data_IF_835183010143
#
_entry.id   IF_835183010143
#
_cell.length_a   1.000
_cell.length_b   1.000
_cell.length_c   1.000
_cell.angle_alpha   90.00
_cell.angle_beta   90.00
_cell.angle_gamma   90.00
#
_symmetry.space_group_name_H-M   'P 1'
#
loop_
_entity.id
_entity.type
_entity.pdbx_description
1 polymer ?
#
# COMPACT_ATOMS: atom_id res chain seq x y z
N UNK A 1 5.93 -46.96 50.75
CA UNK A 1 7.03 -48.00 50.48
C UNK A 1 7.80 -47.86 49.36
N UNK A 2 8.75 -47.11 49.31
CA UNK A 2 9.91 -47.11 49.92
C UNK A 2 10.66 -47.94 48.87
N UNK A 3 11.10 -47.37 47.32
CA UNK A 3 12.77 -47.12 47.35
C UNK A 3 13.09 -46.64 46.28
N UNK A 4 13.97 -45.47 46.22
CA UNK A 4 16.03 -45.85 46.07
C UNK A 4 16.19 -46.04 44.94
N UNK A 5 16.53 -44.82 44.15
CA UNK A 5 18.12 -44.70 44.00
C UNK A 5 19.06 -45.24 43.66
N UNK A 6 19.89 -45.33 42.02
CA UNK A 6 21.22 -44.55 42.26
C UNK A 6 22.14 -44.33 40.75
N UNK A 7 22.79 -43.70 40.95
CA UNK A 7 23.33 -43.17 39.33
C UNK A 7 24.41 -43.89 38.85
N UNK A 8 24.61 -43.99 37.68
CA UNK A 8 26.05 -44.46 36.93
C UNK A 8 26.57 -43.89 36.38
N UNK A 9 27.75 -43.09 36.58
CA UNK A 9 28.67 -41.79 35.90
C UNK A 9 29.33 -42.52 34.94
N UNK A 10 29.50 -42.38 33.63
CA UNK A 10 31.05 -42.60 33.35
C UNK A 10 31.74 -41.78 32.62
N UNK A 11 32.70 -41.34 32.41
CA UNK A 11 33.55 -40.30 32.61
C UNK A 11 33.86 -39.95 30.95
N UNK A 12 34.36 -38.78 30.86
CA UNK A 12 34.23 -38.02 29.34
C UNK A 12 35.88 -38.40 29.03
N UNK A 13 35.89 -38.62 27.33
CA UNK A 13 37.45 -38.65 27.10
C UNK A 13 37.27 -36.92 26.35
N UNK A 14 38.63 -36.29 26.47
CA UNK A 14 38.50 -35.04 25.65
C UNK A 14 39.68 -35.39 24.38
N UNK A 15 39.46 -35.34 23.45
CA UNK A 15 39.76 -35.31 22.24
C UNK A 15 40.14 -33.72 22.26
N UNK A 16 41.18 -33.19 22.14
CA UNK A 16 41.46 -32.24 21.88
C UNK A 16 42.00 -32.29 20.23
N UNK A 17 41.77 -31.56 19.48
CA UNK A 17 41.48 -31.28 17.70
C UNK A 17 42.21 -29.70 18.07
N UNK A 18 43.03 -29.32 17.34
CA UNK A 18 43.81 -27.61 17.16
C UNK A 18 42.95 -27.03 16.28
N UNK A 19 42.09 -26.20 16.08
CA UNK A 19 41.11 -25.24 14.66
C UNK A 19 42.72 -24.46 14.50
N UNK A 20 43.00 -24.62 13.33
CA UNK A 20 43.99 -24.12 12.42
C UNK A 20 42.45 -22.54 12.01
N UNK A 21 42.86 -21.11 12.71
CA UNK A 21 42.47 -20.25 12.32
C UNK A 21 42.74 -19.54 11.24
N UNK A 22 42.31 -20.08 10.35
CA UNK A 22 42.43 -19.20 8.78
C UNK A 22 41.15 -18.03 9.10
N UNK A 23 42.32 -17.10 8.95
CA UNK A 23 41.27 -15.34 8.96
C UNK A 23 40.89 -14.91 7.54
N UNK A 24 39.82 -15.51 7.16
CA UNK A 24 38.79 -14.23 6.57
C UNK A 24 38.62 -13.38 7.23
N UNK A 25 39.36 -11.91 7.01
CA UNK A 25 38.20 -10.93 6.73
C UNK A 25 37.65 -10.49 5.78
N UNK A 26 36.44 -10.16 5.93
CA UNK A 26 35.20 -10.16 4.65
C UNK A 26 34.55 -8.85 5.52
N UNK A 27 35.39 -7.68 5.10
CA UNK A 27 34.48 -6.64 5.29
C UNK A 27 33.16 -6.93 4.66
N UNK A 28 32.27 -6.07 5.94
CA UNK A 28 30.82 -5.89 5.22
C UNK A 28 30.83 -4.80 4.50
N UNK A 29 30.35 -5.32 3.12
CA UNK A 29 30.16 -3.99 1.99
C UNK A 29 29.48 -4.87 1.12
N UNK A 30 28.49 -4.96 1.28
CA UNK A 30 27.36 -4.94 0.47
C UNK A 30 25.94 -5.39 1.22
N UNK A 31 24.76 -4.77 1.20
CA UNK A 31 23.10 -4.47 1.82
C UNK A 31 22.48 -5.48 0.95
N UNK A 32 23.29 -6.71 0.47
CA UNK A 32 22.10 -7.70 -0.69
C UNK A 32 21.73 -8.62 0.36
N UNK A 33 20.47 -8.62 0.45
CA UNK A 33 20.01 -10.22 1.35
C UNK A 33 20.68 -11.06 1.30
N UNK A 34 20.82 -11.68 1.60
CA UNK A 34 21.71 -13.03 1.08
C UNK A 34 20.56 -13.96 0.38
N UNK A 35 20.85 -14.15 -1.14
CA UNK A 35 21.17 -15.57 -1.88
C UNK A 35 19.54 -16.04 -3.29
N UNK A 36 19.79 -14.54 -3.80
CA UNK A 36 18.96 -14.65 -4.70
C UNK A 36 19.70 -14.44 -6.60
N UNK A 37 19.67 -15.12 -7.48
CA UNK A 37 19.81 -14.24 -8.59
C UNK A 37 19.97 -13.11 -8.71
N UNK A 38 21.23 -12.60 -9.35
CA UNK A 38 20.61 -11.18 -10.10
C UNK A 38 19.47 -10.31 -10.80
N UNK A 39 18.57 -9.72 -10.04
CA UNK A 39 17.36 -9.05 -11.08
C UNK A 39 17.96 -8.40 -12.48
N UNK A 40 17.47 -8.20 -13.32
CA UNK A 40 17.42 -7.67 -14.43
C UNK A 40 16.61 -6.59 -14.20
N UNK A 41 16.68 -5.23 -13.95
CA UNK A 41 16.12 -4.02 -13.71
C UNK A 41 16.18 -2.97 -15.08
N UNK A 42 14.72 -2.57 -15.97
CA UNK A 42 14.78 -2.31 -17.11
C UNK A 42 15.00 -0.84 -16.75
N UNK A 43 15.96 0.00 -17.90
CA UNK A 43 16.22 1.78 -17.52
C UNK A 43 15.01 1.90 -17.90
N UNK A 44 14.70 3.07 -17.73
CA UNK A 44 12.93 4.04 -17.74
C UNK A 44 12.98 4.58 -16.56
N UNK A 45 12.46 5.88 -16.31
CA UNK A 45 11.47 6.52 -15.15
C UNK A 45 9.57 6.01 -15.38
N UNK A 46 9.52 5.95 -14.33
CA UNK A 46 7.78 5.89 -13.66
C UNK A 46 7.70 6.36 -12.69
N UNK A 47 6.35 6.71 -12.48
CA UNK A 47 6.11 7.34 -11.21
C UNK A 47 5.46 6.90 -9.94
N UNK A 48 6.28 6.34 -9.08
CA UNK A 48 5.72 5.11 -8.03
C UNK A 48 4.85 6.44 -6.62
N UNK A 49 3.78 5.52 -7.06
CA UNK A 49 3.04 5.85 -5.60
C UNK A 49 3.13 4.74 -4.60
N UNK A 50 2.38 5.14 -3.30
CA UNK A 50 1.90 4.50 -2.49
C UNK A 50 0.98 4.58 -1.59
N UNK A 51 -0.19 3.64 -1.48
CA UNK A 51 -0.75 4.31 -0.29
C UNK A 51 -0.67 4.21 0.90
N UNK A 52 -1.31 4.99 1.57
CA UNK A 52 -0.67 5.30 3.15
C UNK A 52 -2.24 5.63 4.14
N UNK A 53 -2.22 4.60 4.42
CA UNK A 53 -3.42 4.21 5.59
C UNK A 53 -2.78 5.16 7.13
N UNK A 54 -3.96 6.21 7.42
CA UNK A 54 -3.69 7.30 8.24
C UNK A 54 -3.95 7.08 9.82
N UNK A 55 -3.70 5.57 10.26
CA UNK A 55 -4.32 5.32 11.61
C UNK A 55 -3.17 4.75 12.86
N UNK A 56 -1.81 5.59 12.34
CA UNK A 56 -0.70 5.57 13.38
C UNK A 56 -0.86 6.56 14.48
N UNK A 57 -1.74 6.85 14.80
CA UNK A 57 -1.58 7.97 15.67
C UNK A 57 -1.06 7.98 16.96
N UNK A 58 -1.66 8.36 18.26
CA UNK A 58 -1.50 8.07 19.57
C UNK A 58 -1.58 6.48 19.83
N UNK A 59 -0.72 5.68 20.48
CA UNK A 59 -0.70 4.17 20.80
C UNK A 59 -2.29 3.85 20.98
N UNK A 60 -3.20 4.47 22.17
CA UNK A 60 -3.87 4.30 23.11
C UNK A 60 -5.34 4.53 21.79
N UNK A 61 -5.43 5.22 20.62
CA UNK A 61 -6.39 5.45 19.71
C UNK A 61 -6.02 4.67 18.45
N UNK A 62 -5.31 4.92 17.97
CA UNK A 62 -4.64 3.98 17.08
C UNK A 62 -4.42 2.27 16.89
N UNK A 63 -4.09 2.04 15.40
CA UNK A 63 -4.33 0.47 15.58
C UNK A 63 -2.81 -0.34 15.73
N UNK A 64 -1.79 0.57 16.29
CA UNK A 64 -0.98 -0.09 16.86
C UNK A 64 -0.99 -0.73 18.13
N UNK A 65 -2.19 -0.70 19.04
CA UNK A 65 -2.70 -1.59 19.94
C UNK A 65 -3.32 -2.58 19.87
N UNK A 66 -3.43 -3.29 18.53
CA UNK A 66 -4.24 -4.20 17.62
C UNK A 66 -2.42 -4.84 17.61
N UNK A 67 -1.56 -4.30 16.82
CA UNK A 67 -0.80 -4.92 16.34
C UNK A 67 0.41 -5.58 17.51
N UNK A 68 0.50 -5.09 18.52
CA UNK A 68 1.30 -4.94 19.35
C UNK A 68 0.97 -6.25 20.21
N UNK A 69 -0.53 -6.65 20.19
CA UNK A 69 -1.26 -7.56 20.81
C UNK A 69 -1.50 -9.16 19.67
N UNK A 70 -0.86 -8.01 18.18
CA UNK A 70 -1.28 -9.64 17.51
C UNK A 70 0.04 -11.05 18.21
N UNK A 71 -0.63 -11.77 17.59
CA UNK A 71 0.24 -13.32 17.41
C UNK A 71 -0.15 -14.48 16.63
N UNK A 72 0.96 -15.00 16.54
CA UNK A 72 1.05 -16.66 15.41
C UNK A 72 0.03 -17.18 15.92
N UNK A 73 -1.04 -17.36 14.69
CA UNK A 73 -1.96 -18.00 14.63
C UNK A 73 -1.91 -19.60 13.52
N UNK A 74 -0.61 -19.30 13.57
CA UNK A 74 -0.32 -21.25 12.92
C UNK A 74 1.09 -21.03 13.18
N UNK A 75 1.76 -22.60 12.82
CA UNK A 75 3.18 -22.80 12.99
C UNK A 75 4.21 -22.11 11.42
N UNK A 76 5.19 -21.43 12.42
CA UNK A 76 5.92 -20.71 11.59
C UNK A 76 5.07 -19.57 10.83
N UNK A 77 4.30 -18.54 11.70
CA UNK A 77 3.25 -17.39 11.85
C UNK A 77 4.40 -16.67 12.00
N UNK A 78 4.67 -15.01 11.68
CA UNK A 78 5.41 -14.00 12.28
C UNK A 78 4.62 -13.08 12.58
N UNK A 79 4.32 -12.99 13.73
CA UNK A 79 3.39 -12.05 14.16
C UNK A 79 3.84 -11.77 16.04
N UNK A 80 4.08 -10.30 16.56
CA UNK A 80 3.70 -9.35 16.05
C UNK A 80 4.60 -9.05 15.22
N UNK A 81 4.36 -7.73 13.95
CA UNK A 81 5.43 -7.66 13.16
C UNK A 81 5.45 -6.15 14.08
N UNK A 82 7.09 -5.70 14.01
CA UNK A 82 7.48 -4.95 14.79
C UNK A 82 8.04 -3.75 14.18
N UNK A 83 7.69 -2.24 13.95
CA UNK A 83 8.54 -1.32 13.36
C UNK A 83 10.28 -0.73 14.25
N UNK A 84 10.39 -0.69 13.05
CA UNK A 84 11.91 -0.41 13.53
C UNK A 84 12.35 1.08 13.94
N UNK A 85 11.00 1.67 13.76
CA UNK A 85 11.09 3.18 14.12
C UNK A 85 10.66 3.41 15.51
N UNK A 86 9.48 2.16 16.09
CA UNK A 86 8.73 1.73 17.17
C UNK A 86 7.60 2.54 16.69
N UNK A 87 6.81 2.54 17.53
CA UNK A 87 5.36 2.66 17.48
C UNK A 87 5.17 4.15 17.41
N UNK A 88 5.05 5.06 16.71
CA UNK A 88 5.22 6.75 16.58
C UNK A 88 4.09 7.04 16.09
N UNK A 89 3.90 7.93 16.77
CA UNK A 89 2.29 9.07 16.25
C UNK A 89 2.38 10.24 15.23
N UNK A 90 2.20 9.68 13.77
CA UNK A 90 2.32 9.96 12.94
C UNK A 90 1.57 11.62 12.42
N UNK A 91 1.02 12.08 13.56
CA UNK A 91 -0.25 12.95 13.25
C UNK A 91 1.13 14.25 13.82
N UNK A 92 2.49 14.00 13.93
CA UNK A 92 3.34 14.95 14.20
C UNK A 92 4.27 15.48 13.26
N UNK A 93 4.64 16.66 13.04
CA UNK A 93 5.34 16.91 11.41
C UNK A 93 6.93 16.13 11.68
N UNK A 94 7.35 16.27 12.70
CA UNK A 94 8.60 15.63 12.72
C UNK A 94 8.81 13.59 12.40
N UNK A 95 7.68 13.04 12.79
CA UNK A 95 7.63 11.97 12.54
C UNK A 95 7.03 11.66 11.41
N UNK A 96 6.43 12.61 10.08
CA UNK A 96 6.12 13.01 9.25
C UNK A 96 7.32 13.27 8.44
N UNK A 97 7.84 14.06 8.89
CA UNK A 97 9.13 14.39 8.21
C UNK A 97 10.39 13.38 7.97
N UNK A 98 10.79 12.46 9.09
CA UNK A 98 11.24 11.58 8.74
C UNK A 98 11.06 10.28 7.66
N UNK A 99 8.98 10.03 8.03
CA UNK A 99 8.83 8.83 7.04
C UNK A 99 8.65 10.17 5.43
N UNK A 100 8.87 10.92 5.60
CA UNK A 100 8.90 11.87 3.56
C UNK A 100 9.99 11.30 3.05
N UNK A 101 11.68 12.05 4.11
CA UNK A 101 12.28 11.23 3.78
C UNK A 101 13.27 10.15 3.06
N UNK A 102 12.39 9.31 4.30
CA UNK A 102 13.22 8.11 4.33
C UNK A 102 12.20 7.22 2.71
N UNK A 103 10.87 7.68 2.22
CA UNK A 103 10.17 7.40 0.97
C UNK A 103 10.72 8.35 0.06
N UNK A 104 11.17 9.49 -0.42
CA UNK A 104 11.91 9.97 -0.99
C UNK A 104 13.25 9.68 -1.64
N UNK A 105 14.28 9.52 -0.49
CA UNK A 105 15.65 9.05 -0.64
C UNK A 105 15.20 7.57 -1.04
N UNK A 106 14.17 7.09 -1.49
CA UNK A 106 14.55 5.27 -1.83
C UNK A 106 13.34 5.58 -2.95
N UNK A 107 13.02 6.64 -3.81
CA UNK A 107 12.57 6.86 -5.08
C UNK A 107 11.17 6.44 -5.10
N UNK A 108 10.22 6.79 -3.76
CA UNK A 108 8.61 6.80 -4.38
C UNK A 108 8.76 8.30 -4.13
N UNK A 109 7.53 8.95 -5.03
CA UNK A 109 7.09 10.31 -5.39
C UNK A 109 6.23 10.82 -4.95
N UNK A 110 5.14 9.99 -4.33
CA UNK A 110 3.77 10.10 -4.52
C UNK A 110 2.99 9.37 -2.76
N UNK A 111 2.34 9.76 -1.98
CA UNK A 111 1.35 8.63 -0.99
C UNK A 111 0.19 9.64 -1.28
N UNK A 112 -0.33 8.00 -1.59
CA UNK A 112 -1.73 8.16 -1.70
C UNK A 112 -2.96 8.06 -0.08
N UNK A 113 -3.15 9.13 0.07
CA UNK A 113 -3.57 8.76 1.47
C UNK A 113 -4.85 8.49 1.28
N UNK A 114 -5.11 6.98 2.43
CA UNK A 114 -6.64 6.77 2.51
C UNK A 114 -7.18 7.62 3.68
N UNK A 115 -8.32 8.78 2.35
CA UNK A 115 -9.01 9.39 3.00
C UNK A 115 -10.36 9.78 3.20
N UNK A 116 -11.44 9.90 4.31
CA UNK A 116 -12.26 9.23 4.88
C UNK A 116 -13.30 10.75 4.48
N UNK A 117 -14.93 10.72 4.07
CA UNK A 117 -15.63 11.87 4.52
C UNK A 117 -16.55 10.35 4.21
N UNK A 118 -17.57 11.71 5.22
CA UNK A 118 -18.82 11.17 5.60
C UNK A 118 -20.11 11.73 5.85
N UNK A 119 -21.50 11.45 5.95
CA UNK A 119 -22.34 12.25 6.13
C UNK A 119 -22.21 12.89 7.57
N UNK A 120 -22.51 14.32 8.13
CA UNK A 120 -22.22 14.95 9.29
C UNK A 120 -23.10 14.51 10.43
N UNK A 121 -24.27 14.30 10.01
CA UNK A 121 -25.12 12.86 10.92
C UNK A 121 -24.59 12.15 11.27
N UNK A 122 -23.19 11.05 11.14
CA UNK A 122 -23.00 10.07 11.00
C UNK A 122 -21.58 10.40 11.88
N UNK A 123 -20.61 11.34 10.81
CA UNK A 123 -19.91 11.54 11.34
C UNK A 123 -19.43 13.38 11.63
N UNK A 124 -19.12 13.88 12.57
CA UNK A 124 -19.57 14.75 13.13
C UNK A 124 -17.81 15.62 12.51
N UNK A 125 -18.08 16.67 11.95
CA UNK A 125 -17.47 17.22 10.94
C UNK A 125 -16.71 16.78 9.12
N UNK A 126 -17.32 15.40 9.52
CA UNK A 126 -17.45 14.97 8.21
C UNK A 126 -16.16 13.80 8.01
N UNK A 127 -15.20 14.07 8.57
CA UNK A 127 -13.73 13.59 8.23
C UNK A 127 -13.55 12.70 9.28
N UNK A 128 -13.01 11.80 9.03
CA UNK A 128 -12.25 10.46 9.79
C UNK A 128 -10.54 10.12 9.24
N UNK A 129 -9.63 10.22 10.41
CA UNK A 129 -8.37 9.55 10.62
C UNK A 129 -7.83 10.43 9.49
N UNK A 130 -7.63 12.10 9.76
CA UNK A 130 -7.50 13.14 8.69
C UNK A 130 -5.83 13.43 9.33
N UNK A 131 -5.94 13.39 10.84
CA UNK A 131 -4.95 14.20 11.53
C UNK A 131 -3.17 13.87 10.51
N UNK A 132 -2.78 12.60 10.32
CA UNK A 132 -1.85 12.44 9.49
C UNK A 132 -1.43 12.83 8.38
N UNK A 133 -2.99 13.16 7.85
CA UNK A 133 -2.62 14.19 6.53
C UNK A 133 -2.44 15.83 7.19
N UNK A 134 -3.37 16.15 7.36
CA UNK A 134 -3.38 17.28 8.40
C UNK A 134 -2.64 18.01 8.97
N UNK A 135 -2.44 17.28 9.94
CA UNK A 135 -1.46 17.52 11.28
C UNK A 135 0.46 17.37 10.83
N UNK A 136 0.43 15.96 10.43
CA UNK A 136 1.42 15.27 9.81
C UNK A 136 1.81 15.69 8.45
N UNK A 137 1.60 15.45 7.23
CA UNK A 137 2.30 15.63 6.29
C UNK A 137 1.77 17.05 5.92
N UNK A 138 1.10 17.60 5.68
CA UNK A 138 0.92 19.26 5.32
C UNK A 138 1.65 20.04 6.49
N UNK A 139 2.06 20.07 7.51
CA UNK A 139 3.26 20.92 8.24
C UNK A 139 4.16 20.16 8.58
N UNK A 140 4.74 18.78 8.25
CA UNK A 140 6.03 18.81 7.63
C UNK A 140 6.60 19.69 7.12
N UNK A 141 8.03 19.97 7.71
CA UNK A 141 9.47 21.01 7.45
C UNK A 141 9.50 20.50 5.36
N UNK A 142 9.56 19.25 5.42
CA UNK A 142 9.86 18.53 4.18
C UNK A 142 8.79 18.30 3.15
N UNK A 143 7.77 18.59 3.13
CA UNK A 143 6.59 18.25 2.51
C UNK A 143 6.83 18.00 0.98
N UNK A 144 7.49 19.35 0.81
CA UNK A 144 7.81 19.76 -0.36
C UNK A 144 8.70 18.58 -1.55
N UNK A 145 9.69 17.21 -0.95
CA UNK A 145 10.29 16.64 -0.84
C UNK A 145 9.30 14.92 -2.10
N UNK A 146 7.75 15.43 -1.68
CA UNK A 146 6.76 14.62 -2.04
C UNK A 146 5.99 14.81 -2.24
N UNK A 147 4.86 13.87 -3.48
CA UNK A 147 3.57 14.42 -3.52
C UNK A 147 2.69 13.93 -2.77
N UNK A 148 1.54 14.21 -2.64
CA UNK A 148 0.52 13.58 -1.90
C UNK A 148 -0.70 13.57 -3.41
N UNK A 149 -1.89 12.68 -2.91
CA UNK A 149 -3.45 12.67 -3.13
C UNK A 149 -4.23 11.87 -2.44
N UNK A 150 -5.25 12.20 -3.08
CA UNK A 150 -6.44 11.34 -2.12
C UNK A 150 -6.72 9.86 -2.60
N UNK A 151 -7.54 8.97 -1.92
CA UNK A 151 -8.29 7.77 -2.24
C UNK A 151 -9.34 8.11 -0.92
N UNK A 152 -10.29 8.56 -2.08
CA UNK A 152 -11.74 8.33 -0.80
C UNK A 152 -12.12 7.28 -0.73
N UNK A 153 -11.80 6.51 0.61
CA UNK A 153 -12.02 5.47 1.22
C UNK A 153 -13.69 5.69 1.85
N UNK A 154 -14.40 5.37 0.87
CA UNK A 154 -16.28 5.45 0.70
C UNK A 154 -16.68 4.07 0.92
N UNK A 155 -16.32 3.58 1.84
CA UNK A 155 -16.99 1.97 2.27
C UNK A 155 -17.36 2.31 3.71
N UNK A 156 -18.63 1.09 4.24
CA UNK A 156 -19.19 1.48 5.49
C UNK A 156 -17.76 1.58 6.21
N UNK A 157 -17.99 2.28 7.61
CA UNK A 157 -17.35 1.80 8.81
C UNK A 157 -18.12 1.07 9.81
N UNK A 158 -18.42 -0.17 9.50
CA UNK A 158 -19.04 -1.11 10.21
C UNK A 158 -20.80 -0.07 10.51
N UNK A 159 -20.95 -0.27 11.96
CA UNK A 159 -22.34 0.62 12.22
C UNK A 159 -22.34 1.78 12.61
N UNK A 160 -21.12 2.63 12.28
CA UNK A 160 -20.58 3.67 12.34
C UNK A 160 -21.02 5.10 11.49
N UNK A 161 -20.66 4.67 10.20
CA UNK A 161 -20.98 5.72 9.33
C UNK A 161 -21.54 4.61 7.82
N UNK A 162 -21.89 5.14 6.65
CA UNK A 162 -22.31 4.79 5.33
C UNK A 162 -21.48 5.35 4.30
N UNK A 163 -21.05 4.60 3.70
CA UNK A 163 -19.58 5.21 2.89
C UNK A 163 -20.77 5.44 1.24
N UNK A 164 -21.63 4.97 1.35
CA UNK A 164 -22.74 5.96 0.09
C UNK A 164 -23.26 7.22 1.11
N UNK A 165 -22.39 8.16 0.89
CA UNK A 165 -23.15 9.59 1.64
C UNK A 165 -24.37 10.01 0.78
N UNK A 166 -24.97 10.69 1.35
CA UNK A 166 -26.01 11.93 0.17
C UNK A 166 -25.42 12.68 -0.39
N UNK A 167 -25.85 13.10 -1.88
CA UNK A 167 -25.60 13.58 -2.80
C UNK A 167 -25.04 15.44 -2.39
N UNK A 168 -26.20 15.64 -1.53
CA UNK A 168 -25.22 17.14 -0.81
C UNK A 168 -24.25 16.86 0.06
N UNK A 169 -24.01 15.66 0.56
CA UNK A 169 -22.74 15.18 1.69
C UNK A 169 -21.63 15.44 0.15
N UNK A 170 -21.66 14.29 -1.15
CA UNK A 170 -21.07 14.55 -1.96
C UNK A 170 -20.63 16.02 -2.71
N UNK A 171 -21.19 17.21 -2.34
CA UNK A 171 -21.09 18.23 -3.20
C UNK A 171 -20.28 19.20 -2.10
N UNK A 172 -20.43 18.89 -1.00
CA UNK A 172 -19.29 19.34 0.36
C UNK A 172 -18.03 18.90 -0.04
N UNK A 173 -18.13 17.87 -0.18
CA UNK A 173 -16.87 16.91 -0.48
C UNK A 173 -16.08 17.50 -1.48
N UNK A 174 -16.52 17.61 -2.59
CA UNK A 174 -15.81 18.39 -3.62
C UNK A 174 -15.47 19.75 -3.34
N UNK A 175 -16.30 20.36 -2.84
CA UNK A 175 -15.84 21.72 -2.35
C UNK A 175 -14.55 22.03 -1.40
N UNK A 176 -14.84 20.93 -0.34
CA UNK A 176 -13.77 20.67 0.57
C UNK A 176 -12.08 20.30 -0.12
N UNK A 177 -12.13 19.05 -0.90
CA UNK A 177 -11.18 18.66 -1.46
C UNK A 177 -10.04 19.60 -2.29
N UNK A 178 -10.77 20.87 -2.88
CA UNK A 178 -10.28 21.55 -4.21
C UNK A 178 -10.26 22.79 -2.95
N UNK A 179 -10.41 23.33 -2.21
CA UNK A 179 -10.63 24.43 -1.14
C UNK A 179 -9.07 23.99 0.02
N UNK A 180 -9.03 23.16 0.50
CA UNK A 180 -7.89 22.58 1.14
C UNK A 180 -6.45 21.61 0.89
N UNK A 181 -7.12 20.85 -0.21
CA UNK A 181 -6.24 20.05 -0.68
C UNK A 181 -5.25 20.68 -2.59
N UNK A 182 -6.29 20.50 -3.19
CA UNK A 182 -5.60 20.23 -4.65
C UNK A 182 -4.81 21.94 -5.43
N UNK A 183 -5.20 22.36 -4.29
CA UNK A 183 -4.23 23.72 -3.93
C UNK A 183 -3.05 23.92 -3.60
N UNK A 184 -2.65 22.84 -3.12
CA UNK A 184 -1.59 22.31 -2.38
C UNK A 184 -0.43 22.37 -3.06
N UNK A 185 0.51 23.29 -3.15
CA UNK A 185 1.80 22.48 -4.43
C UNK A 185 2.45 21.32 -4.41
N UNK A 186 2.21 20.58 -3.08
CA UNK A 186 2.80 18.91 -2.89
C UNK A 186 1.51 18.32 -3.63
N UNK A 187 0.18 19.02 -3.96
CA UNK A 187 -0.83 17.62 -4.22
C UNK A 187 -0.24 17.33 -6.03
N UNK A 188 -0.79 16.08 -6.01
CA UNK A 188 0.14 15.11 -7.13
C UNK A 188 -1.08 15.65 -8.34
N UNK A 189 -0.41 16.47 -9.34
CA UNK A 189 -0.64 16.29 -10.46
C UNK A 189 -0.72 15.29 -12.10
N UNK A 190 -1.41 15.35 -12.11
CA UNK A 190 -1.68 13.94 -13.94
C UNK A 190 -2.03 14.80 -15.19
N UNK A 191 -0.70 15.52 -15.69
CA UNK A 191 -1.16 15.73 -17.03
C UNK A 191 -1.92 17.57 -16.50
N UNK A 192 -1.31 18.21 -15.15
CA UNK A 192 -1.83 19.27 -14.97
C UNK A 192 -2.88 19.04 -13.82
N UNK A 193 -3.89 18.32 -14.11
CA UNK A 193 -5.21 17.16 -13.65
C UNK A 193 -5.27 17.06 -12.16
N UNK A 194 -5.12 17.29 -10.90
CA UNK A 194 -5.41 17.06 -9.55
C UNK A 194 -6.06 15.27 -9.59
N UNK A 195 -5.33 14.43 -9.12
CA UNK A 195 -5.15 12.76 -9.17
C UNK A 195 -6.44 12.94 -7.93
N UNK A 196 -7.51 12.09 -8.15
CA UNK A 196 -8.12 11.57 -7.07
C UNK A 196 -8.79 10.32 -7.48
N UNK A 197 -9.02 9.84 -6.11
CA UNK A 197 -9.49 8.35 -6.68
C UNK A 197 -10.43 7.48 -5.60
N UNK A 198 -11.73 6.79 -5.97
CA UNK A 198 -12.73 6.48 -5.41
C UNK A 198 -12.35 5.08 -5.12
N UNK A 199 -12.41 4.55 -3.84
CA UNK A 199 -12.16 3.25 -3.86
C UNK A 199 -13.70 2.41 -3.74
N UNK A 200 -14.38 2.79 -3.56
CA UNK A 200 -15.89 1.73 -3.97
C UNK A 200 -16.49 2.66 -4.60
N UNK A 201 -16.11 2.06 -6.13
CA UNK A 201 -17.07 2.85 -6.91
C UNK A 201 -18.67 2.56 -7.07
N UNK A 202 -18.91 1.25 -6.40
CA UNK A 202 -20.25 0.99 -6.58
C UNK A 202 -20.77 1.99 -5.36
N UNK A 203 -19.95 1.59 -4.07
CA UNK A 203 -20.67 2.48 -2.74
C UNK A 203 -21.07 4.19 -3.34
N UNK A 204 -20.53 4.88 -4.24
CA UNK A 204 -20.27 5.53 -5.00
C UNK A 204 -21.80 6.06 -6.03
N UNK A 205 -22.27 5.24 -6.30
CA UNK A 205 -22.93 4.72 -7.31
C UNK A 205 -24.18 4.85 -6.40
N UNK A 206 -23.48 4.26 -5.22
CA UNK A 206 -25.61 3.65 -4.38
C UNK A 206 -25.54 4.79 -3.83
N UNK A 207 -24.65 6.22 -3.73
CA UNK A 207 -25.13 7.43 -3.19
C UNK A 207 -26.52 8.61 -4.42
N UNK A 208 -26.00 7.95 -5.24
CA UNK A 208 -27.37 8.46 -6.13
C UNK A 208 -28.77 7.30 -6.28
N UNK A 209 -28.64 5.99 -5.85
CA UNK A 209 -29.62 5.29 -5.99
C UNK A 209 -29.43 4.43 -7.09
N UNK A 210 -28.46 3.89 -7.35
CA UNK A 210 -27.47 3.22 -8.28
C UNK A 210 -27.86 3.65 -9.80
N UNK A 211 -28.27 4.93 -10.11
CA UNK A 211 -28.28 5.96 -11.10
C UNK A 211 -26.93 6.45 -11.91
N UNK A 212 -26.52 5.65 -13.11
CA UNK A 212 -25.04 6.36 -13.46
C UNK A 212 -25.96 7.74 -14.20
N UNK A 213 -26.64 8.16 -14.67
CA UNK A 213 -26.66 9.34 -15.11
C UNK A 213 -26.66 10.51 -14.12
N UNK A 214 -27.34 10.10 -12.69
CA UNK A 214 -27.37 10.96 -11.70
C UNK A 214 -25.53 11.05 -11.19
N UNK A 215 -24.95 10.01 -11.21
CA UNK A 215 -23.97 9.56 -10.58
C UNK A 215 -22.74 10.71 -11.78
N UNK A 216 -23.08 10.18 -12.99
CA UNK A 216 -21.96 11.59 -14.08
C UNK A 216 -22.08 12.69 -13.99
N UNK A 217 -23.48 13.16 -13.36
CA UNK A 217 -23.96 14.37 -13.61
C UNK A 217 -22.93 15.10 -12.50
N UNK A 218 -23.04 14.01 -11.20
CA UNK A 218 -22.33 14.55 -10.15
C UNK A 218 -20.81 15.07 -10.47
N UNK A 219 -20.10 13.85 -10.66
CA UNK A 219 -19.14 14.16 -11.28
C UNK A 219 -18.80 15.16 -12.53
N UNK A 220 -19.58 15.33 -13.28
CA UNK A 220 -19.38 16.26 -13.88
C UNK A 220 -18.96 17.88 -13.53
N UNK A 221 -20.44 18.15 -12.56
CA UNK A 221 -20.32 19.21 -11.51
C UNK A 221 -18.70 19.41 -10.94
N UNK A 222 -18.64 18.18 -10.21
CA UNK A 222 -16.99 18.17 -9.21
C UNK A 222 -15.78 18.72 -10.50
N UNK A 223 -15.51 18.06 -12.07
CA UNK A 223 -15.26 18.65 -13.02
C UNK A 223 -15.12 20.21 -13.50
N UNK A 224 -16.44 20.60 -13.35
CA UNK A 224 -16.73 21.96 -13.49
C UNK A 224 -16.53 23.12 -12.27
N UNK A 225 -15.87 22.31 -10.87
CA UNK A 225 -15.42 23.45 -9.87
C UNK A 225 -13.73 22.98 -9.77
N UNK A 226 -13.36 22.31 -10.36
CA UNK A 226 -12.00 21.90 -10.50
C UNK A 226 -11.26 22.91 -11.58
N UNK A 227 -11.99 22.64 -12.64
CA UNK A 227 -12.23 23.71 -13.94
C UNK A 227 -12.19 25.55 -13.63
N UNK A 228 -13.14 25.82 -12.84
CA UNK A 228 -13.25 27.23 -12.03
C UNK A 228 -12.07 27.21 -10.74
N UNK A 229 -11.82 26.30 -10.05
CA UNK A 229 -10.54 26.59 -9.64
C UNK A 229 -9.47 26.80 -9.81
N UNK A 230 -8.98 26.76 -11.65
CA UNK A 230 -7.89 27.13 -12.50
C UNK A 230 -6.96 25.58 -12.91
N UNK A 231 -7.47 24.61 -12.56
CA UNK A 231 -6.64 23.22 -13.31
C UNK A 231 -7.60 23.00 -14.43
N UNK A 232 -6.94 22.24 -15.80
CA UNK A 232 -7.33 21.96 -16.82
C UNK A 232 -8.93 21.10 -16.88
N UNK A 233 -8.91 20.12 -15.93
CA UNK A 233 -9.70 18.74 -15.04
C UNK A 233 -9.42 18.46 -13.84
N UNK A 234 -9.83 17.61 -13.99
CA UNK A 234 -9.68 16.33 -12.85
C UNK A 234 -9.29 15.86 -13.34
N UNK A 235 -8.09 14.37 -12.59
CA UNK A 235 -7.84 13.36 -13.13
C UNK A 235 -8.63 12.69 -12.32
N UNK A 236 -9.26 11.57 -12.43
CA UNK A 236 -10.72 10.87 -11.70
C UNK A 236 -9.71 9.26 -11.70
N UNK A 237 -9.65 8.44 -10.72
CA UNK A 237 -9.37 7.22 -10.45
C UNK A 237 -10.48 6.62 -10.48
N UNK A 238 -10.58 5.55 -10.44
CA UNK A 238 -11.31 4.18 -9.76
C UNK A 238 -10.76 2.97 -9.73
N UNK A 239 -10.68 2.24 -7.79
CA UNK A 239 -9.98 1.28 -8.09
C UNK A 239 -11.04 0.08 -8.09
N UNK A 240 -10.51 -0.86 -8.55
CA UNK A 240 -11.22 -1.63 -9.50
C UNK A 240 -11.99 -2.52 -8.54
N UNK A 241 -12.16 -2.73 -7.30
CA UNK A 241 -12.76 -3.60 -6.26
C UNK A 241 -14.22 -3.54 -6.24
N UNK A 242 -14.57 -4.32 -6.44
CA UNK A 242 -16.38 -4.55 -6.68
C UNK A 242 -16.34 -4.16 -8.08
N UNK A 243 -16.15 -4.03 -9.68
CA UNK A 243 -16.40 -3.55 -10.33
C UNK A 243 -16.36 -4.32 -11.78
N UNK A 244 -16.53 -5.94 -10.90
CA UNK A 244 -16.39 -7.05 -11.99
C UNK A 244 -17.96 -7.27 -13.04
N UNK A 245 -18.49 -7.03 -14.07
CA UNK A 245 -18.90 -6.97 -14.50
C UNK A 245 -20.42 -5.42 -15.41
N UNK A 246 -19.57 -4.65 -14.04
CA UNK A 246 -19.97 -3.22 -14.70
C UNK A 246 -18.81 -2.27 -14.90
N UNK A 247 -17.99 -2.74 -15.19
CA UNK A 247 -16.70 -1.57 -15.42
C UNK A 247 -16.62 -0.78 -16.01
N UNK A 248 -17.71 -1.11 -17.43
CA UNK A 248 -17.28 -0.51 -18.95
C UNK A 248 -18.34 0.16 -18.53
N UNK A 249 -19.54 -0.15 -17.98
CA UNK A 249 -20.25 0.90 -17.51
C UNK A 249 -20.12 2.33 -16.79
N UNK A 250 -19.56 1.84 -15.75
CA UNK A 250 -18.94 2.61 -14.95
C UNK A 250 -18.29 3.55 -15.19
N UNK A 251 -16.97 3.24 -15.92
CA UNK A 251 -16.09 4.26 -16.70
C UNK A 251 -16.62 4.86 -18.00
N UNK A 252 -17.40 4.51 -18.44
CA UNK A 252 -18.03 5.53 -19.27
C UNK A 252 -18.89 6.54 -18.70
N UNK A 253 -19.86 6.39 -17.36
CA UNK A 253 -21.10 6.76 -17.08
C UNK A 253 -20.19 8.39 -16.30
N UNK A 254 -19.11 7.50 -15.22
CA UNK A 254 -18.54 9.09 -14.29
C UNK A 254 -17.07 9.35 -15.41
N UNK A 255 -16.90 8.83 -16.52
CA UNK A 255 -15.63 9.66 -17.56
C UNK A 255 -13.95 9.72 -16.15
N UNK A 256 -14.35 8.29 -15.81
CA UNK A 256 -12.81 8.15 -15.39
C UNK A 256 -11.82 8.04 -16.52
N UNK A 257 -10.82 8.57 -15.21
CA UNK A 257 -9.56 8.95 -16.55
C UNK A 257 -8.73 7.53 -16.26
N UNK A 258 -8.24 6.67 -15.67
CA UNK A 258 -7.88 5.66 -15.28
C UNK A 258 -8.37 4.70 -13.94
N UNK A 259 -7.81 3.53 -13.50
CA UNK A 259 -8.44 2.72 -12.47
C UNK A 259 -6.71 1.92 -12.01
N UNK A 260 -6.64 1.66 -11.06
CA UNK A 260 -6.25 0.77 -10.25
C UNK A 260 -6.38 -0.21 -9.46
N UNK A 261 -5.76 -1.17 -8.54
CA UNK A 261 -6.27 -2.09 -7.96
C UNK A 261 -5.57 -1.32 -5.97
N UNK A 262 -6.00 -1.84 -5.12
CA UNK A 262 -5.65 -1.77 -3.88
C UNK A 262 -4.49 -2.56 -3.20
N UNK A 263 -5.09 -3.78 -3.11
CA UNK A 263 -4.55 -4.74 -3.05
C UNK A 263 -4.82 -6.39 -4.10
N UNK A 264 -4.16 -7.08 -4.09
CA UNK A 264 -4.04 -8.48 -5.03
C UNK A 264 -5.13 -9.87 -4.14
N UNK A 265 -5.44 -9.66 -3.36
CA UNK A 265 -6.08 -10.38 -2.80
C UNK A 265 -7.78 -9.82 -3.42
N UNK A 266 -8.26 -8.47 -3.42
CA UNK A 266 -9.09 -8.35 -4.20
C UNK A 266 -9.72 -8.67 -5.84
N UNK A 267 -8.58 -9.53 -6.56
CA UNK A 267 -8.44 -9.79 -7.69
C UNK A 267 -7.79 -11.28 -7.95
N UNK A 268 -7.75 -12.20 -6.78
CA UNK A 268 -6.94 -13.31 -6.60
C UNK A 268 -6.95 -13.68 -5.21
N UNK A 269 -8.08 -14.91 -5.11
CA UNK A 269 -8.22 -15.46 -3.90
C UNK A 269 -6.75 -16.57 -3.36
N UNK A 270 -6.09 -15.94 -2.78
CA UNK A 270 -5.27 -16.90 -2.01
C UNK A 270 -5.23 -18.55 -2.09
N UNK A 271 -4.21 -18.96 -3.04
CA UNK A 271 -4.84 -20.70 -3.05
C UNK A 271 -4.20 -21.36 -1.88
N UNK A 272 -3.45 -21.18 -1.21
CA UNK A 272 -3.49 -22.07 0.04
C UNK A 272 -3.51 -21.31 1.25
N UNK A 273 -4.53 -21.85 2.12
CA UNK A 273 -4.64 -21.63 3.39
C UNK A 273 -3.89 -22.35 4.57
N UNK A 274 -3.47 -21.91 5.60
CA UNK A 274 -3.46 -20.92 6.06
C UNK A 274 -2.67 -19.85 5.86
N UNK A 275 -1.31 -20.02 4.72
CA UNK A 275 -0.57 -19.29 4.34
C UNK A 275 -0.17 -19.48 2.87
N UNK A 276 -0.86 -18.68 1.77
CA UNK A 276 -0.14 -18.75 0.38
C UNK A 276 1.66 -18.29 0.32
N UNK A 277 2.63 -18.72 -0.08
CA UNK A 277 3.79 -18.10 -0.49
C UNK A 277 3.85 -16.85 -1.44
N UNK A 278 4.59 -16.09 -1.41
CA UNK A 278 4.44 -14.66 -1.85
C UNK A 278 5.05 -14.71 -3.36
N UNK A 279 5.97 -15.29 -3.62
CA UNK A 279 5.87 -15.61 -5.45
C UNK A 279 4.73 -16.12 -6.00
N UNK A 280 4.11 -17.22 -5.13
CA UNK A 280 2.68 -17.81 -5.84
C UNK A 280 2.18 -16.71 -6.21
N UNK A 281 1.15 -15.91 -4.87
CA UNK A 281 0.34 -15.51 -4.88
C UNK A 281 0.77 -13.95 -5.96
N UNK A 282 1.65 -13.28 -6.30
CA UNK A 282 2.54 -12.30 -6.83
C UNK A 282 2.69 -13.03 -8.86
N UNK A 283 2.95 -14.28 -8.99
CA UNK A 283 2.37 -14.93 -9.75
C UNK A 283 1.15 -14.50 -10.48
N UNK A 284 0.04 -15.67 -9.99
CA UNK A 284 -0.87 -15.00 -10.11
C UNK A 284 -1.38 -13.80 -10.52
N UNK A 285 -1.40 -13.14 -9.27
CA UNK A 285 -1.62 -11.90 -9.71
C UNK A 285 -1.11 -10.87 -10.97
N UNK A 286 0.10 -11.45 -11.40
CA UNK A 286 0.65 -11.02 -12.32
C UNK A 286 0.15 -11.84 -13.93
N UNK A 287 -0.14 -12.92 -13.72
CA UNK A 287 -0.80 -13.44 -14.70
C UNK A 287 -2.34 -13.23 -14.65
N UNK A 288 -2.91 -12.65 -14.09
CA UNK A 288 -4.20 -12.17 -13.94
C UNK A 288 -4.31 -10.78 -14.37
N UNK A 289 -3.19 -9.60 -14.53
CA UNK A 289 -2.79 -8.58 -14.94
C UNK A 289 -2.95 -9.01 -16.72
N UNK A 290 -1.64 -9.95 -16.83
CA UNK A 290 -1.33 -10.26 -18.55
C UNK A 290 -2.63 -10.80 -18.87
N UNK A 291 -3.11 -11.47 -18.70
CA UNK A 291 -4.13 -12.94 -19.39
C UNK A 291 -5.54 -12.94 -19.57
N UNK A 292 -5.68 -12.23 -17.88
CA UNK A 292 -7.04 -12.43 -17.67
C UNK A 292 -7.23 -13.78 -16.26
N UNK A 293 -8.18 -13.84 -15.97
CA UNK A 293 -9.07 -14.84 -15.12
C UNK A 293 -8.47 -14.47 -13.72
N UNK A 294 -8.24 -12.80 -13.55
CA UNK A 294 -8.57 -12.48 -12.10
C UNK A 294 -10.42 -12.24 -12.09
N UNK A 295 -10.43 -11.69 -11.01
CA UNK A 295 -11.97 -10.84 -10.32
C UNK A 295 -11.84 -9.20 -10.25
N UNK A 296 -13.29 -8.45 -9.97
CA UNK A 296 -13.08 -7.38 -9.69
C UNK A 296 -12.24 -5.92 -10.80
N UNK A 297 -13.10 -6.63 -12.34
CA UNK A 297 -12.21 -6.02 -13.48
C UNK A 297 -10.72 -6.27 -14.21
N UNK A 298 -10.21 -7.80 -13.53
CA UNK A 298 -9.10 -8.43 -14.15
C UNK A 298 -9.52 -9.31 -14.86
N UNK A 299 -10.86 -10.10 -15.18
CA UNK A 299 -11.56 -10.97 -15.68
C UNK A 299 -10.71 -10.77 -17.26
N UNK A 300 -10.85 -9.64 -17.75
CA UNK A 300 -9.98 -10.03 -19.39
C UNK A 300 -8.76 -8.99 -19.24
N UNK A 301 -7.69 -9.26 -17.93
CA UNK A 301 -6.69 -8.79 -17.98
C UNK A 301 -6.76 -7.68 -17.95
N UNK A 302 -5.26 -6.48 -18.00
CA UNK A 302 -5.76 -5.14 -17.92
C UNK A 302 -5.69 -4.69 -19.34
N UNK A 303 -5.40 -5.62 -20.32
CA UNK A 303 -6.19 -5.24 -21.59
C UNK A 303 -7.13 -4.98 -22.07
N UNK A 304 -7.98 -5.46 -21.36
CA UNK A 304 -9.80 -5.70 -21.33
C UNK A 304 -9.77 -4.38 -20.39
N UNK A 305 -9.62 -4.07 -19.99
CA UNK A 305 -10.23 -2.46 -19.23
C UNK A 305 -10.23 -1.23 -20.08
N UNK A 306 -10.79 -0.70 -20.42
CA UNK A 306 -11.32 0.59 -21.32
C UNK A 306 -10.73 1.73 -21.28
N UNK A 307 -9.79 2.04 -20.01
CA UNK A 307 -9.09 3.20 -19.34
C UNK A 307 -7.30 2.57 -19.25
N UNK A 308 -6.36 3.64 -18.84
CA UNK A 308 -5.37 3.50 -17.95
C UNK A 308 -5.77 2.71 -16.81
N UNK A 309 -4.37 1.74 -16.83
CA UNK A 309 -4.68 0.56 -15.62
C UNK A 309 -3.19 1.05 -14.64
N UNK A 310 -3.36 1.48 -13.63
CA UNK A 310 -1.90 1.67 -12.99
C UNK A 310 -1.80 0.56 -11.87
N UNK A 311 -0.87 0.13 -12.60
CA UNK A 311 -0.26 -1.83 -11.85
C UNK A 311 -0.31 -1.40 -10.27
N UNK A 312 -0.88 -2.09 -9.29
CA UNK A 312 -0.77 -2.63 -7.86
C UNK A 312 0.45 -3.29 -7.97
N UNK A 313 1.26 -3.14 -6.56
CA UNK A 313 1.95 -4.23 -6.14
C UNK A 313 2.46 -4.35 -4.79
N UNK A 314 1.60 -5.43 -4.21
CA UNK A 314 1.37 -5.68 -2.64
C UNK A 314 2.88 -6.28 -2.39
N UNK A 315 2.99 -5.82 -1.35
CA UNK A 315 4.36 -5.93 -0.53
C UNK A 315 4.10 -7.26 0.32
N UNK A 316 2.72 -7.55 0.73
CA UNK A 316 2.06 -8.53 1.23
C UNK A 316 0.81 -8.27 1.67
N UNK A 317 0.17 -9.73 2.58
CA UNK A 317 -1.30 -9.46 3.01
C UNK A 317 -1.13 -10.71 4.51
N UNK A 318 -1.60 -10.01 5.72
CA UNK A 318 -1.51 -10.59 7.04
C UNK A 318 -2.72 -9.55 7.80
N UNK A 319 -3.93 -9.88 7.72
CA UNK A 319 -4.91 -8.78 8.43
C UNK A 319 -4.79 -9.24 9.79
N UNK A 320 -4.30 -10.60 10.29
CA UNK A 320 -3.98 -11.34 11.19
C UNK A 320 -4.38 -10.20 13.06
N UNK A 321 -3.40 -8.91 12.85
CA UNK A 321 -3.69 -8.35 13.65
C UNK A 321 -4.58 -7.36 14.26
N UNK A 322 -5.83 -7.30 13.05
CA UNK A 322 -7.48 -7.29 13.49
C UNK A 322 -8.28 -8.35 13.84
N UNK A 323 -7.76 -9.27 14.21
CA UNK A 323 -8.60 -10.63 14.37
C UNK A 323 -8.59 -10.26 15.81
N UNK A 324 -8.29 -9.00 16.74
CA UNK A 324 -8.72 -9.25 18.13
C UNK A 324 -8.02 -10.47 19.03
N UNK A 325 -9.21 -10.59 19.81
CA UNK A 325 -8.39 -11.79 20.92
C UNK A 325 -8.75 -13.38 20.91
N UNK A 326 -8.77 -13.47 19.27
CA UNK A 326 -8.65 -15.36 19.02
C UNK A 326 -8.39 -16.07 19.34
N UNK A 327 -7.98 -17.10 19.62
CA UNK A 327 -7.28 -18.54 19.63
C UNK A 327 -7.03 -18.53 18.14
N UNK A 328 -5.22 -19.30 17.91
CA UNK A 328 -5.32 -19.72 16.78
C UNK A 328 -6.40 -20.63 16.25
N UNK A 329 -7.06 -21.95 17.11
CA UNK A 329 -7.80 -22.48 16.38
C UNK A 329 -9.49 -22.11 16.37
N UNK A 330 -9.99 -20.80 16.67
CA UNK A 330 -11.17 -19.79 16.10
C UNK A 330 -10.45 -19.79 14.76
N UNK A 331 -9.61 -18.64 14.49
CA UNK A 331 -8.64 -18.18 13.55
C UNK A 331 -8.87 -19.86 11.93
N UNK A 332 -8.15 -20.66 12.96
CA UNK A 332 -8.01 -21.78 11.39
C UNK A 332 -9.70 -22.06 11.14
N UNK A 333 -10.66 -21.58 11.99
CA UNK A 333 -12.00 -22.10 11.19
C UNK A 333 -12.73 -21.14 10.79
N UNK A 334 -12.46 -19.77 10.30
CA UNK A 334 -12.79 -18.86 9.73
C UNK A 334 -11.87 -18.81 8.54
N UNK A 335 -12.65 -18.03 7.41
CA UNK A 335 -12.37 -17.34 6.26
C UNK A 335 -12.60 -15.96 5.79
N UNK A 336 -13.83 -15.04 6.31
CA UNK A 336 -14.21 -14.41 5.99
C UNK A 336 -13.11 -13.22 6.61
N UNK A 337 -12.89 -11.68 6.15
CA UNK A 337 -12.02 -10.97 6.57
C UNK A 337 -12.43 -10.39 8.19
N UNK A 338 -11.38 -10.24 8.99
CA UNK A 338 -9.97 -10.69 9.02
C UNK A 338 -9.38 -11.69 9.02
N UNK A 339 -9.93 -13.16 8.75
CA UNK A 339 -9.77 -14.53 8.99
C UNK A 339 -9.15 -15.24 7.75
N UNK A 340 -8.81 -14.44 7.04
CA UNK A 340 -8.45 -15.47 5.63
C UNK A 340 -7.44 -16.22 5.77
N UNK A 341 -6.50 -16.55 4.70
CA UNK A 341 -4.88 -16.80 4.33
C UNK A 341 -4.32 -15.54 4.79
N UNK A 342 -2.92 -15.70 4.79
CA UNK A 342 -1.79 -14.86 4.58
C UNK A 342 -0.99 -14.92 3.56
N UNK A 343 -0.30 -13.85 3.32
CA UNK A 343 1.04 -14.25 2.65
C UNK A 343 2.21 -14.48 3.49
N UNK A 344 3.14 -15.20 2.90
CA UNK A 344 4.40 -15.55 3.58
C UNK A 344 5.55 -15.67 2.65
N UNK A 345 6.74 -15.26 3.39
CA UNK A 345 8.06 -15.17 2.44
C UNK A 345 8.26 -14.31 1.82
N UNK A 346 7.38 -13.30 1.98
CA UNK A 346 7.67 -11.84 1.07
C UNK A 346 8.96 -11.04 1.53
N UNK A 347 9.93 -11.52 1.44
CA UNK A 347 11.58 -10.97 1.80
C UNK A 347 11.97 -9.51 0.67
N UNK A 348 12.58 -9.02 0.84
CA UNK A 348 13.24 -7.87 -0.08
C UNK A 348 13.48 -7.87 -1.14
N UNK A 349 14.19 -9.06 -1.42
CA UNK A 349 14.39 -9.60 -2.82
C UNK A 349 12.98 -9.96 -3.52
N UNK A 350 12.13 -10.89 -3.09
CA UNK A 350 10.71 -11.33 -3.89
C UNK A 350 10.43 -10.06 -4.46
N UNK A 351 10.29 -9.27 -3.45
CA UNK A 351 9.71 -7.98 -3.82
C UNK A 351 10.49 -7.62 -4.77
N UNK A 352 11.64 -6.84 -4.73
CA UNK A 352 12.58 -6.38 -5.93
C UNK A 352 12.34 -7.25 -7.07
N UNK A 353 11.91 -8.45 -7.13
CA UNK A 353 12.03 -9.54 -8.39
C UNK A 353 10.67 -8.77 -9.01
N UNK A 354 9.36 -8.80 -7.98
CA UNK A 354 7.74 -8.17 -8.68
C UNK A 354 8.23 -6.85 -9.04
N UNK A 355 8.90 -5.73 -8.46
CA UNK A 355 9.17 -4.59 -8.48
C UNK A 355 9.65 -4.28 -9.97
N UNK A 356 10.66 -4.98 -10.26
CA UNK A 356 11.42 -4.66 -11.77
C UNK A 356 10.53 -5.29 -12.72
N UNK A 357 9.88 -6.66 -12.71
CA UNK A 357 8.64 -6.85 -13.73
C UNK A 357 7.24 -6.10 -13.64
N UNK A 358 6.94 -5.19 -12.43
CA UNK A 358 6.27 -4.19 -12.50
C UNK A 358 6.38 -3.00 -13.10
N UNK A 359 8.04 -2.81 -13.10
CA UNK A 359 8.45 -1.53 -13.88
C UNK A 359 8.65 -1.91 -15.53
N UNK A 360 9.04 -3.29 -15.91
CA UNK A 360 9.27 -3.46 -17.31
C UNK A 360 7.71 -3.24 -17.87
N UNK A 361 6.78 -3.75 -17.26
CA UNK A 361 5.59 -4.07 -17.53
C UNK A 361 4.93 -2.80 -18.05
N UNK A 362 5.25 -1.33 -17.47
CA UNK A 362 4.68 -0.09 -16.88
C UNK A 362 5.29 0.53 -18.04
N UNK A 363 6.68 0.23 -18.48
CA UNK A 363 7.68 1.46 -19.44
C UNK A 363 7.06 0.62 -20.86
N UNK A 364 6.37 -0.24 -21.02
CA UNK A 364 6.04 -0.24 -22.38
C UNK A 364 4.25 0.29 -22.66
N UNK A 365 3.98 1.37 -21.78
CA UNK A 365 2.91 2.24 -21.84
C UNK A 365 3.22 3.43 -22.25
N UNK A 366 2.18 4.40 -22.65
CA UNK A 366 3.05 5.81 -22.71
C UNK A 366 3.55 6.24 -21.31
N UNK A 367 3.93 7.63 -21.86
CA UNK A 367 4.82 8.27 -20.53
C UNK A 367 3.82 8.68 -19.28
N UNK A 368 2.87 9.62 -19.85
CA UNK A 368 1.90 10.26 -19.29
C UNK A 368 1.06 8.34 -18.07
N UNK A 369 1.16 7.32 -18.74
CA UNK A 369 0.24 6.19 -17.78
C UNK A 369 1.34 5.59 -17.16
N UNK A 370 2.88 5.86 -17.01
CA UNK A 370 3.57 5.06 -16.68
C UNK A 370 3.70 5.38 -14.93
N UNK A 371 2.48 5.10 -14.16
CA UNK A 371 2.31 4.81 -12.64
C UNK A 371 2.49 3.22 -12.32
N UNK A 372 2.96 3.16 -11.25
CA UNK A 372 3.24 2.13 -10.25
C UNK A 372 2.75 2.21 -8.95
N UNK A 373 1.67 1.72 -8.37
CA UNK A 373 0.87 1.50 -6.66
C UNK A 373 1.46 0.63 -6.25
N UNK A 374 2.14 0.99 -4.72
CA UNK A 374 2.52 -0.16 -4.25
C UNK A 374 1.56 0.06 -2.75
N UNK A 375 1.35 -1.22 -2.19
CA UNK A 375 0.32 -1.74 -1.17
C UNK A 375 0.92 -2.10 -0.76
N UNK A 376 1.21 -1.25 0.35
CA UNK A 376 1.35 0.33 0.95
C UNK A 376 2.53 0.79 1.65
N UNK A 377 2.43 2.12 1.94
CA UNK A 377 3.50 2.75 2.68
C UNK A 377 3.29 2.21 4.06
N UNK A 378 2.20 2.29 4.29
CA UNK A 378 2.36 1.35 6.27
C UNK A 378 0.78 0.86 6.61
N UNK A 379 0.50 -0.03 5.62
CA UNK A 379 -0.57 -0.81 6.53
C UNK A 379 -0.38 -1.94 7.01
N UNK A 380 0.32 -1.65 8.56
CA UNK A 380 0.73 -2.97 9.61
C UNK A 380 -0.47 -3.96 9.67
N UNK A 381 -1.50 -3.12 9.61
CA UNK A 381 -2.45 -3.74 10.68
C UNK A 381 -2.78 -5.10 9.55
N UNK A 382 -2.88 -4.92 8.07
CA UNK A 382 -3.22 -6.32 7.25
C UNK A 382 -1.36 -6.39 6.54
N UNK A 383 -0.11 -6.51 7.43
CA UNK A 383 0.72 -6.96 6.64
C UNK A 383 1.46 -6.37 5.23
N UNK A 384 1.25 -5.43 5.03
CA UNK A 384 1.92 -5.06 3.82
C UNK A 384 2.28 -3.33 4.37
N UNK A 385 3.70 -3.10 4.16
CA UNK A 385 4.35 -2.21 4.50
C UNK A 385 5.83 -1.88 4.25
N UNK A 386 6.01 -0.97 3.51
CA UNK A 386 7.30 -0.52 3.05
C UNK A 386 8.21 0.10 4.46
N UNK A 387 7.88 1.05 5.55
CA UNK A 387 8.41 1.21 6.82
C UNK A 387 9.09 0.33 7.42
N UNK A 388 10.69 0.49 7.68
CA UNK A 388 11.11 -0.60 7.94
C UNK A 388 10.77 -1.38 9.37
N UNK A 389 11.24 -2.18 8.96
CA UNK A 389 10.82 -3.34 10.18
C UNK A 389 11.68 -3.96 11.23
N UNK A 390 11.93 -4.32 12.36
CA UNK A 390 12.56 -5.00 13.16
C UNK A 390 13.29 -6.50 12.21
N UNK A 391 12.83 -6.80 11.27
CA UNK A 391 13.37 -8.36 10.88
C UNK A 391 13.93 -7.84 9.39
N UNK A 392 13.16 -7.13 8.55
CA UNK A 392 14.20 -6.66 7.40
C UNK A 392 14.52 -5.40 7.71
N UNK A 393 14.68 -4.81 8.38
CA UNK A 393 15.33 -2.92 8.53
C UNK A 393 15.05 -2.61 7.34
N UNK A 394 15.41 -2.08 6.77
CA UNK A 394 15.46 -0.62 5.20
C UNK A 394 14.93 -1.85 4.21
N UNK A 395 14.89 -3.01 4.09
CA UNK A 395 15.28 -3.93 2.80
C UNK A 395 13.91 -3.86 1.71
N UNK A 396 13.09 -3.67 2.41
CA UNK A 396 11.75 -3.14 1.49
C UNK A 396 11.93 -2.04 0.85
N UNK A 397 12.59 -1.10 0.98
CA UNK A 397 12.72 0.75 0.91
C UNK A 397 13.97 0.37 0.05
N UNK A 398 14.45 -0.37 0.31
CA UNK A 398 16.35 -0.48 -0.51
C UNK A 398 15.77 -0.86 -1.83
N UNK A 399 14.56 -2.30 -1.86
CA UNK A 399 14.23 -3.00 -3.37
C UNK A 399 13.80 -2.03 -3.80
N UNK A 400 12.92 -1.16 -3.16
CA UNK A 400 12.34 0.34 -4.27
C UNK A 400 13.20 1.20 -4.93
N UNK A 401 14.58 1.33 -4.06
CA UNK A 401 15.67 2.37 -4.32
C UNK A 401 15.89 1.33 -5.50
N UNK A 402 16.47 0.23 -5.69
CA UNK A 402 17.24 -0.40 -6.74
C UNK A 402 16.24 -0.92 -7.37
N UNK A 403 15.11 -0.71 -7.85
CA UNK A 403 14.50 -0.40 -9.25
C UNK A 403 13.91 0.83 -9.36
N UNK A 404 13.83 1.58 -8.77
CA UNK A 404 12.94 3.14 -9.14
C UNK A 404 14.13 4.03 -8.56
N UNK A 405 14.79 3.99 -7.92
CA UNK A 405 16.19 4.88 -7.90
C UNK A 405 16.62 5.72 -8.96
N UNK A 406 16.86 6.29 -9.42
CA UNK A 406 17.37 7.29 -10.33
C UNK A 406 19.02 6.48 -10.35
N UNK A 407 18.97 5.42 -11.49
CA UNK A 407 20.80 5.28 -11.40
C UNK A 407 21.73 6.59 -11.85
N UNK A 408 22.19 6.79 -10.56
CA UNK A 408 23.16 8.14 -10.68
C UNK A 408 24.30 7.54 -11.36
N UNK A 409 24.51 8.11 -12.99
CA UNK A 409 25.35 7.47 -13.49
C UNK A 409 27.06 7.86 -12.61
N UNK A 410 27.49 6.58 -12.72
CA UNK A 410 28.72 6.39 -11.75
C UNK A 410 29.93 7.65 -12.39
N UNK A 411 29.95 8.91 -11.97
CA UNK A 411 29.84 10.13 -12.21
C UNK A 411 30.39 11.17 -11.59
N UNK A 412 30.96 11.20 -10.30
CA UNK A 412 31.27 12.25 -9.68
C UNK A 412 30.94 13.51 -9.67
N UNK A 413 29.46 13.70 -9.05
CA UNK A 413 28.80 14.52 -9.80
C UNK A 413 27.76 14.96 -8.81
N UNK A 414 27.40 16.16 -7.73
CA UNK A 414 26.31 16.22 -6.77
C UNK A 414 25.08 15.69 -6.99
N UNK A 415 24.28 15.28 -5.77
CA UNK A 415 22.93 14.95 -6.12
C UNK A 415 22.01 15.73 -7.29
N UNK A 416 21.80 15.50 -7.70
CA UNK A 416 20.72 15.67 -9.06
C UNK A 416 19.06 15.55 -8.60
N UNK A 417 18.34 16.37 -8.01
CA UNK A 417 17.00 16.23 -7.77
C UNK A 417 16.23 15.79 -8.78
N UNK A 418 15.46 14.84 -8.26
CA UNK A 418 14.48 14.34 -8.90
C UNK A 418 13.04 15.37 -9.21
N UNK A 419 13.10 15.76 -10.15
CA UNK A 419 11.58 17.06 -10.88
C UNK A 419 10.76 15.61 -10.88
N UNK A 420 9.49 15.91 -9.81
CA UNK A 420 8.46 15.22 -10.40
C UNK A 420 8.07 15.98 -11.22
N UNK A 421 7.84 15.46 -12.72
CA UNK A 421 6.72 16.43 -14.00
C UNK A 421 5.81 17.14 -13.04
N UNK A 422 4.82 17.88 -12.97
CA UNK A 422 3.71 18.50 -13.06
C UNK A 422 3.14 18.04 -13.67
#
# INVERSE_FOLDING_TARGET
MKNIILPICCAAALCVVPALMSGCNSDPKDGSAPGGPPIDVPPGEVTVAAYYFPNWGPVATSEWGSLQRAKPMFDGHKQPKVPAWGYRNENRPEVMQQKIDAAADHGLDVFIFDWYFYDEAQMPGNKYLSSALEEGFLKAPNNDRMKFSLLWCNHDLGDIARGAVTPETFELLTDYVIEHYFKHPSYWLVDGCPYFSIYEVNTFLATFGGDYARAGEAIARFREKVKAAGFPDLHLNGVLFGLGGILDQAVAALGLNSTTSYVWIHHNILPDFPATRYEKAASQYMNSVRNGGGSNGLENGAAGIPVPYHLNISMGWDSSPRCGNVTPGEWLRRRDYPFGAVIVDNTPYLFKKYLAEAKAWTLAKPESERIVVINSWNEWGEGSYLEPDTENGMGYLEAVRDVFGSQQANGTGTAGERTVKN
#
